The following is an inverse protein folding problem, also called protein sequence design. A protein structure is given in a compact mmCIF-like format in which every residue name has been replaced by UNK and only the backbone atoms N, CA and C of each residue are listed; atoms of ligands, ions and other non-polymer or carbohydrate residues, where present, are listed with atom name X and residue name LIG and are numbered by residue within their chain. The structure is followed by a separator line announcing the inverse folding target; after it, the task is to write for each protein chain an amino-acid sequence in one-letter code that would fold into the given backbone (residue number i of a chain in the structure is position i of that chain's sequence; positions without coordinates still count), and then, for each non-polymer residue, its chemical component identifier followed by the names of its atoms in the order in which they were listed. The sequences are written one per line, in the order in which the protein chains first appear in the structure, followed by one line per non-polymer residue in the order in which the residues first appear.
data_IF_280859094990
#
_entry.id   IF_280859094990
#
_cell.length_a   1.000
_cell.length_b   1.000
_cell.length_c   1.000
_cell.angle_alpha   90.00
_cell.angle_beta   90.00
_cell.angle_gamma   90.00
#
_symmetry.space_group_name_H-M   'P 1'
#
loop_
_entity.id
_entity.type
_entity.pdbx_description
1 polymer ?
#
# COMPACT_ATOMS: atom_id res chain seq x y z
N UNK A 1 -9.58 5.67 0.16
CA UNK A 1 -9.09 4.65 1.55
C UNK A 1 -8.35 3.58 0.40
N UNK A 2 -7.29 2.90 0.86
CA UNK A 2 -6.58 1.22 0.36
C UNK A 2 -6.28 0.29 1.37
N UNK A 3 -5.86 -1.06 0.70
CA UNK A 3 -5.56 -2.02 1.32
C UNK A 3 -4.27 -2.54 0.68
N UNK A 4 -3.54 -3.12 1.62
CA UNK A 4 -2.56 -3.95 1.13
C UNK A 4 -2.20 -5.02 1.23
N UNK A 5 -2.08 -5.30 -0.53
CA UNK A 5 -1.93 -6.32 -0.95
C UNK A 5 -0.78 -7.15 -0.92
N UNK A 6 0.48 -6.30 -2.04
CA UNK A 6 1.47 -6.56 -2.05
C UNK A 6 2.43 -6.57 -0.63
N UNK A 7 2.54 -7.85 0.14
CA UNK A 7 3.97 -6.99 1.01
C UNK A 7 3.96 -8.95 1.35
N UNK A 8 5.61 -8.94 1.94
CA UNK A 8 6.60 -9.78 1.99
C UNK A 8 5.72 -10.65 2.48
N UNK A 9 5.10 -10.74 4.25
CA UNK A 9 4.09 -11.21 5.05
C UNK A 9 2.84 -11.87 4.49
N UNK A 10 2.41 -11.58 2.59
CA UNK A 10 1.03 -12.02 1.83
C UNK A 10 1.47 -13.14 1.58
N UNK A 11 1.14 -14.23 1.81
CA UNK A 11 1.56 -15.42 0.88
C UNK A 11 0.43 -15.72 -0.74
N UNK A 12 0.35 -15.99 -1.37
CA UNK A 12 -0.70 -16.01 -2.45
C UNK A 12 -1.43 -16.27 -2.84
N UNK A 13 -2.09 -16.76 -1.57
CA UNK A 13 -3.55 -17.10 -1.19
C UNK A 13 -3.97 -15.67 -0.59
N UNK A 14 -3.49 -15.00 0.65
CA UNK A 14 -3.83 -13.79 1.45
C UNK A 14 -3.91 -13.11 0.33
N UNK A 15 -2.98 -12.49 -0.66
CA UNK A 15 -3.04 -11.73 -1.73
C UNK A 15 -4.03 -11.63 -2.82
N UNK A 16 -4.73 -13.38 -3.21
CA UNK A 16 -5.64 -13.57 -4.10
C UNK A 16 -6.94 -12.83 -2.99
N UNK A 17 -7.12 -13.46 -1.55
CA UNK A 17 -8.51 -12.84 -0.74
C UNK A 17 -8.18 -11.46 -0.33
N UNK A 18 -7.12 -10.74 -0.88
CA UNK A 18 -7.19 -9.31 -0.47
C UNK A 18 -7.42 -8.63 -1.77
N UNK A 19 -7.05 -8.90 -2.72
CA UNK A 19 -6.98 -8.07 -3.87
C UNK A 19 -8.60 -8.55 -4.29
N UNK A 20 -9.55 -9.67 -4.60
CA UNK A 20 -10.89 -9.68 -4.19
C UNK A 20 -11.92 -8.50 -2.95
N UNK A 21 -11.58 -8.89 -1.97
CA UNK A 21 -12.07 -7.88 -0.82
C UNK A 21 -11.72 -6.21 -1.58
N UNK A 22 -10.38 -6.03 -1.86
CA UNK A 22 -10.05 -4.68 -2.39
C UNK A 22 -11.08 -4.37 -3.19
N UNK A 23 -11.56 -5.13 -4.41
CA UNK A 23 -12.38 -5.02 -5.59
C UNK A 23 -13.43 -4.91 -5.03
N UNK A 24 -14.23 -5.46 -4.21
CA UNK A 24 -15.26 -5.62 -4.02
C UNK A 24 -15.64 -4.41 -3.26
N UNK A 25 -14.93 -3.71 -2.36
CA UNK A 25 -15.00 -2.45 -1.89
C UNK A 25 -14.69 -1.36 -2.44
N UNK A 26 -14.09 -1.50 -3.39
CA UNK A 26 -13.37 -0.16 -4.12
C UNK A 26 -12.49 0.68 -3.66
N UNK A 27 -11.67 -0.30 -3.04
CA UNK A 27 -10.49 0.03 -2.40
C UNK A 27 -8.94 0.46 -3.50
N UNK A 28 -8.23 1.06 -3.49
CA UNK A 28 -6.76 1.23 -3.74
C UNK A 28 -6.08 0.01 -3.52
N UNK A 29 -5.62 -0.62 -4.58
CA UNK A 29 -4.70 -1.83 -3.90
C UNK A 29 -3.40 -1.30 -3.59
N UNK A 30 -3.04 -1.45 -2.65
CA UNK A 30 -1.27 -0.78 -2.20
C UNK A 30 -0.34 -2.06 -1.80
N UNK A 31 1.20 -1.69 -2.07
CA UNK A 31 2.11 -2.84 -1.54
C UNK A 31 3.42 -1.55 -0.80
N UNK A 32 4.02 -2.72 0.04
CA UNK A 32 4.92 -1.66 0.48
C UNK A 32 6.25 -2.97 0.99
N UNK A 33 7.28 -2.02 1.36
CA UNK A 33 8.71 -3.06 1.72
C UNK A 33 8.41 -3.34 3.25
N UNK A 34 7.93 -2.30 4.01
CA UNK A 34 7.73 -2.08 5.53
C UNK A 34 9.50 -2.51 5.78
N UNK A 35 10.27 -1.69 5.32
CA UNK A 35 11.68 -1.70 5.40
C UNK A 35 11.88 -0.64 6.61
N UNK A 36 13.03 -1.15 7.92
CA UNK A 36 13.28 -0.54 8.98
C UNK A 36 14.56 -1.02 9.21
N UNK A 37 15.64 -0.98 8.07
CA UNK A 37 16.99 -0.42 7.99
C UNK A 37 17.29 -1.56 8.07
N UNK A 38 18.30 -1.85 9.04
CA UNK A 38 19.06 -3.34 9.23
C UNK A 38 17.93 -4.09 10.50
N UNK A 39 16.94 -3.48 10.97
CA UNK A 39 16.37 -4.23 12.07
C UNK A 39 14.88 -5.15 11.59
N UNK A 40 15.37 -4.98 10.33
CA UNK A 40 14.61 -6.02 9.38
C UNK A 40 15.17 -6.09 7.95
N UNK A 41 15.31 -7.79 7.63
CA UNK A 41 15.82 -8.38 6.30
C UNK A 41 14.91 -7.70 5.49
N UNK A 42 13.78 -7.21 5.08
CA UNK A 42 12.74 -6.89 4.29
C UNK A 42 13.61 -5.61 3.55
N UNK A 43 14.16 -6.11 1.78
CA UNK A 43 14.98 -5.05 1.06
C UNK A 43 13.72 -3.75 1.14
N UNK A 44 14.28 -2.40 0.90
CA UNK A 44 13.46 -1.51 0.49
C UNK A 44 13.17 -1.62 -1.17
N UNK A 45 11.79 -1.51 -0.69
CA UNK A 45 10.75 -1.46 -2.12
C UNK A 45 10.91 -2.90 -2.69
N UNK A 46 10.90 -3.97 -2.10
CA UNK A 46 10.31 -5.39 -2.12
C UNK A 46 9.08 -5.30 -2.94
N UNK A 47 8.25 -4.53 -2.19
CA UNK A 47 6.90 -4.37 -2.71
C UNK A 47 6.73 -2.56 -2.99
N UNK A 48 5.91 -2.49 -4.21
CA UNK A 48 5.54 -0.32 -4.35
C UNK A 48 4.12 -1.05 -4.65
N UNK A 49 3.63 0.49 -4.27
CA UNK A 49 2.14 0.88 -4.86
C UNK A 49 2.13 1.46 -6.56
N UNK A 50 1.60 0.49 -7.02
CA UNK A 50 1.44 0.97 -8.41
C UNK A 50 0.80 2.62 -8.61
N UNK A 51 1.42 3.46 -9.76
CA UNK A 51 1.15 4.63 -10.50
C UNK A 51 -0.10 5.02 -9.86
N UNK A 52 -1.41 4.16 -10.88
CA UNK A 52 -2.63 4.09 -10.73
C UNK A 52 -3.76 3.89 -9.45
N UNK A 53 -3.06 3.33 -8.51
CA UNK A 53 -3.70 3.19 -7.19
C UNK A 53 -3.27 4.42 -6.72
N UNK A 54 -1.68 5.12 -6.82
CA UNK A 54 -1.52 6.16 -6.25
C UNK A 54 -2.70 7.05 -6.65
N UNK A 55 -2.98 7.59 -7.62
CA UNK A 55 -3.76 8.37 -8.32
C UNK A 55 -4.97 8.10 -7.69
N UNK A 56 -5.60 7.10 -7.59
CA UNK A 56 -6.86 6.52 -7.04
C UNK A 56 -6.85 7.09 -5.17
N UNK A 57 -5.48 7.25 -4.60
CA UNK A 57 -5.38 7.36 -3.01
C UNK A 57 -5.80 9.14 -3.07
N UNK A 58 -5.02 9.58 -4.43
CA UNK A 58 -5.07 11.26 -4.31
C UNK A 58 -6.02 11.46 -4.72
N UNK A 59 -7.15 11.24 -5.75
CA UNK A 59 -8.21 11.78 -5.76
C UNK A 59 -9.46 11.33 -4.87
N UNK A 60 -9.38 10.49 -3.83
CA UNK A 60 -9.76 10.35 -2.56
C UNK A 60 -9.57 11.03 -1.10
N UNK A 61 -8.09 11.75 -1.30
CA UNK A 61 -8.41 13.02 -0.59
C UNK A 61 -9.16 14.06 -0.08
N UNK A 62 -9.91 14.47 1.04
CA UNK A 62 -10.74 15.48 1.07
C UNK A 62 -10.23 16.43 1.92
N UNK A 63 -9.38 16.48 2.78
CA UNK A 63 -8.21 17.47 3.09
C UNK A 63 -7.03 16.83 3.44
N UNK A 64 -5.78 18.42 3.45
CA UNK A 64 -4.40 17.92 3.71
C UNK A 64 -3.84 18.11 5.11
N UNK A 65 -3.24 18.25 5.54
CA UNK A 65 -2.21 18.84 6.78
C UNK A 65 -1.52 19.51 6.06
N UNK A 66 -0.87 20.48 6.47
CA UNK A 66 0.22 21.67 6.13
C UNK A 66 1.65 20.90 6.78
N UNK A 67 2.72 20.26 5.89
CA UNK A 67 3.75 19.75 6.12
C UNK A 67 4.43 20.99 6.49
N UNK A 68 4.61 20.40 8.63
CA UNK A 68 5.95 21.33 9.10
C UNK A 68 7.17 21.05 8.94
N UNK A 69 7.39 22.22 8.40
CA UNK A 69 9.19 22.48 8.43
C UNK A 69 9.74 23.24 9.12
N UNK A 70 10.73 22.35 9.68
CA UNK A 70 11.89 23.37 10.97
C UNK A 70 13.20 23.89 10.30
#
# INVERSE_FOLDING_TARGET
AGLEVDHVDHEKSARAALADLAAHLGLAITGSSDFHGENKQVQLGAYTTSQPAYEQLMAAVRSGTAVLSG
#
